data_IF_363913814886
#
_entry.id   IF_363913814886
#
_cell.length_a   1.000
_cell.length_b   1.000
_cell.length_c   1.000
_cell.angle_alpha   90.00
_cell.angle_beta   90.00
_cell.angle_gamma   90.00
#
_symmetry.space_group_name_H-M   'P 1'
#
loop_
_entity.id
_entity.type
_entity.pdbx_description
1 polymer ?
#
# COMPACT_ATOMS: atom_id res chain seq x y z
N UNK A 1 -16.30 9.80 -7.24
CA UNK A 1 -15.47 9.06 -7.64
C UNK A 1 -14.11 9.98 -7.94
N UNK A 2 -12.92 8.71 -7.76
CA UNK A 2 -11.34 9.35 -7.60
C UNK A 2 -11.27 8.35 -9.28
N UNK A 3 -10.16 8.88 -9.80
CA UNK A 3 -9.57 8.24 -11.09
C UNK A 3 -7.91 8.66 -10.93
N UNK A 4 -7.09 7.15 -10.34
CA UNK A 4 -6.04 7.00 -9.51
C UNK A 4 -5.02 6.26 -10.51
N UNK A 5 -4.05 6.35 -10.48
CA UNK A 5 -2.96 5.23 -10.87
C UNK A 5 -2.05 4.74 -9.64
N UNK A 6 -2.13 5.29 -8.34
CA UNK A 6 -1.70 4.75 -6.94
C UNK A 6 -0.71 3.43 -6.87
N UNK A 7 0.22 3.17 -6.24
CA UNK A 7 1.41 2.26 -6.21
C UNK A 7 2.09 2.37 -5.18
N UNK A 8 1.99 1.10 -4.23
CA UNK A 8 2.88 1.44 -3.45
C UNK A 8 3.86 0.00 -3.65
N UNK A 9 5.00 0.60 -3.85
CA UNK A 9 6.28 -0.58 -3.71
C UNK A 9 6.63 -0.77 -2.53
N UNK A 10 7.14 -1.97 -1.69
CA UNK A 10 8.05 -1.70 -0.92
C UNK A 10 9.48 -2.95 -1.01
N UNK A 11 10.18 -2.54 -1.04
CA UNK A 11 11.01 -3.26 -1.20
C UNK A 11 12.06 -3.53 0.70
N UNK A 12 12.02 -4.78 0.69
CA UNK A 12 12.90 -5.31 1.45
C UNK A 12 14.35 -5.12 1.39
N UNK A 13 15.17 -4.85 2.51
CA UNK A 13 16.90 -5.39 2.59
C UNK A 13 17.20 -6.16 3.72
N UNK A 14 17.88 -7.13 3.52
CA UNK A 14 18.14 -7.82 4.83
C UNK A 14 19.48 -8.01 4.92
N UNK A 15 20.16 -7.61 6.26
CA UNK A 15 21.36 -7.46 7.01
C UNK A 15 22.18 -8.61 6.41
N UNK A 16 21.89 -10.00 6.61
CA UNK A 16 22.56 -11.17 6.90
C UNK A 16 22.56 -11.57 7.88
N UNK A 17 21.71 -10.80 9.06
CA UNK A 17 21.88 -11.25 9.99
C UNK A 17 20.94 -11.72 11.15
N UNK A 18 20.04 -10.23 10.75
CA UNK A 18 18.96 -10.64 11.92
C UNK A 18 17.90 -11.80 11.18
N UNK A 19 17.27 -12.37 12.12
CA UNK A 19 16.42 -13.34 12.02
C UNK A 19 15.29 -12.90 11.97
N UNK A 20 14.22 -13.32 10.40
CA UNK A 20 13.01 -12.75 10.30
C UNK A 20 11.94 -14.62 10.53
N UNK A 21 10.84 -14.23 10.59
CA UNK A 21 9.89 -15.50 11.32
C UNK A 21 9.11 -15.61 9.65
N UNK A 22 8.85 -16.65 8.62
CA UNK A 22 7.97 -16.45 7.74
C UNK A 22 7.82 -18.17 8.37
N UNK A 23 6.07 -17.89 7.64
CA UNK A 23 5.26 -18.86 8.53
C UNK A 23 5.65 -19.84 10.27
N UNK A 24 5.44 -19.21 10.90
CA UNK A 24 6.18 -19.71 12.42
C UNK A 24 8.03 -20.21 12.12
N UNK A 25 8.24 -20.19 11.01
CA UNK A 25 9.90 -20.41 11.34
C UNK A 25 10.58 -19.45 10.81
N UNK A 26 12.00 -19.32 12.49
CA UNK A 26 13.10 -18.22 12.06
C UNK A 26 14.06 -18.75 11.02
N UNK A 27 13.62 -17.93 9.80
CA UNK A 27 15.21 -17.87 9.39
C UNK A 27 15.91 -16.40 9.07
N UNK A 28 17.29 -16.76 8.66
CA UNK A 28 18.58 -15.77 8.94
C UNK A 28 18.30 -15.29 7.17
N UNK A 29 17.87 -14.70 6.41
CA UNK A 29 18.22 -13.96 4.83
C UNK A 29 19.59 -13.63 4.63
N UNK A 30 20.67 -14.15 3.61
CA UNK A 30 21.09 -13.63 3.09
C UNK A 30 21.43 -11.79 2.40
N UNK A 31 21.98 -10.85 2.50
CA UNK A 31 22.23 -9.72 2.14
C UNK A 31 21.79 -9.58 0.45
N UNK A 32 21.89 -10.59 0.23
CA UNK A 32 21.52 -10.92 -1.34
C UNK A 32 19.64 -11.34 -1.52
N UNK A 33 19.27 -11.83 -0.07
CA UNK A 33 17.70 -11.91 -0.29
C UNK A 33 16.92 -10.89 -0.37
N UNK A 34 15.56 -10.48 -1.14
CA UNK A 34 14.67 -9.90 -1.04
C UNK A 34 13.50 -10.57 -0.83
N UNK A 35 12.40 -9.62 -0.50
CA UNK A 35 11.14 -9.92 0.21
C UNK A 35 10.31 -8.47 -0.59
N UNK A 36 10.15 -8.26 -2.25
CA UNK A 36 9.66 -6.84 -2.25
C UNK A 36 7.42 -7.23 -2.33
N UNK A 37 6.85 -6.19 -1.90
CA UNK A 37 5.91 -6.67 -2.01
C UNK A 37 5.18 -4.67 -2.81
N UNK A 38 4.15 -5.26 -3.94
CA UNK A 38 4.02 -4.42 -4.84
C UNK A 38 2.18 -4.43 -4.49
N UNK A 39 1.71 -3.47 -4.58
CA UNK A 39 0.03 -2.32 -3.74
C UNK A 39 -0.18 -1.78 -5.11
N UNK A 40 -1.16 -2.65 -5.85
CA UNK A 40 -1.58 -1.84 -6.94
C UNK A 40 -2.76 -0.81 -6.55
N UNK A 41 -3.19 0.23 -6.67
CA UNK A 41 -4.40 0.61 -6.37
C UNK A 41 -5.75 0.66 -7.23
N UNK A 42 -6.92 0.01 -7.58
CA UNK A 42 -7.65 0.10 -8.56
C UNK A 42 -7.78 1.62 -9.45
N UNK A 43 -7.83 1.49 -10.94
CA UNK A 43 -7.65 2.85 -11.20
C UNK A 43 -8.88 3.75 -11.25
N UNK A 44 -10.09 3.05 -10.83
CA UNK A 44 -11.04 3.56 -10.17
C UNK A 44 -11.56 3.61 -8.78
N UNK A 45 -12.32 4.76 -8.12
CA UNK A 45 -12.25 4.13 -6.78
C UNK A 45 -13.38 4.59 -6.44
N UNK A 46 -14.74 4.38 -5.44
CA UNK A 46 -15.77 5.57 -4.75
C UNK A 46 -14.89 6.59 -3.75
N UNK A 47 -15.22 7.70 -3.83
CA UNK A 47 -14.65 8.26 -2.86
C UNK A 47 -15.83 9.66 -1.95
N UNK A 48 -15.23 9.73 -1.12
CA UNK A 48 -15.94 10.37 0.30
C UNK A 48 -15.17 11.67 0.68
N UNK A 49 -15.69 12.55 0.59
CA UNK A 49 -15.13 13.99 1.17
C UNK A 49 -15.96 14.27 2.22
N UNK A 50 -15.18 15.18 2.76
CA UNK A 50 -15.47 16.82 3.37
C UNK A 50 -15.12 17.65 2.93
N UNK A 51 -15.78 18.63 2.29
CA UNK A 51 -15.19 19.92 1.48
C UNK A 51 -15.73 21.56 2.35
N UNK A 52 -14.40 22.61 2.21
CA UNK A 52 -14.85 23.44 3.01
C UNK A 52 -14.46 24.57 1.89
N UNK A 53 -15.10 25.90 1.90
CA UNK A 53 -15.02 26.97 1.30
C UNK A 53 -15.99 27.19 0.24
N UNK A 54 -17.26 26.28 -0.23
CA UNK A 54 -18.19 26.64 -0.96
C UNK A 54 -19.00 27.55 -0.64
N UNK A 55 -19.11 28.20 0.32
CA UNK A 55 -19.84 29.52 0.94
C UNK A 55 -20.49 30.30 -0.25
N UNK A 56 -21.22 30.91 -0.54
CA UNK A 56 -21.63 32.14 -1.37
C UNK A 56 -20.84 33.33 -0.88
N UNK A 57 -19.63 33.48 -1.58
CA UNK A 57 -18.53 34.80 -1.84
C UNK A 57 -18.77 35.61 -2.58
N UNK A 58 -18.47 37.09 -1.73
CA UNK A 58 -18.37 38.62 -3.09
C UNK A 58 -17.46 38.49 -3.97
N UNK A 59 -17.30 39.36 -5.08
CA UNK A 59 -15.99 38.86 -5.80
C UNK A 59 -14.75 39.48 -4.87
N UNK A 60 -13.87 38.54 -5.20
CA UNK A 60 -12.10 38.53 -5.04
C UNK A 60 -11.72 37.35 -4.69
N UNK A 61 -10.72 37.24 -3.96
CA UNK A 61 -9.74 35.63 -3.54
C UNK A 61 -10.59 34.31 -2.46
N UNK A 62 -10.87 33.17 -2.59
CA UNK A 62 -11.19 32.60 -1.46
C UNK A 62 -10.18 31.35 -1.44
N UNK A 63 -10.36 30.67 -0.51
CA UNK A 63 -9.92 29.25 0.10
C UNK A 63 -10.63 28.00 -0.06
N UNK A 64 -10.50 27.10 -0.12
CA UNK A 64 -10.88 25.53 -0.32
C UNK A 64 -9.81 25.17 0.68
N UNK A 65 -11.02 23.82 1.15
CA UNK A 65 -9.56 22.73 1.40
C UNK A 65 -10.80 21.39 1.78
N UNK A 66 -10.17 20.53 1.10
CA UNK A 66 -11.29 19.02 1.11
C UNK A 66 -10.15 17.94 1.68
N UNK A 67 -10.83 17.31 2.16
CA UNK A 67 -10.05 16.31 2.80
C UNK A 67 -11.27 14.73 2.69
N UNK A 68 -10.83 14.00 1.96
CA UNK A 68 -11.80 12.65 1.70
C UNK A 68 -10.54 11.42 1.86
N UNK A 69 -11.80 10.24 1.30
CA UNK A 69 -10.74 8.38 1.46
C UNK A 69 -11.21 8.66 -0.01
N UNK A 70 -10.84 7.67 -0.39
CA UNK A 70 -11.44 6.41 -1.60
C UNK A 70 -10.89 4.99 -1.28
N UNK A 71 -12.12 4.72 -1.45
CA UNK A 71 -12.06 3.17 -0.92
C UNK A 71 -11.98 1.82 -2.24
N UNK A 72 -11.36 1.06 -2.13
CA UNK A 72 -11.40 0.16 -3.04
C UNK A 72 -10.64 -1.64 -2.83
N UNK A 73 -10.42 -2.18 -3.65
CA UNK A 73 -9.68 -3.24 -3.28
C UNK A 73 -7.80 -3.87 -3.84
N UNK A 74 -7.31 -2.92 -3.18
CA UNK A 74 -5.88 -3.25 -3.93
C UNK A 74 -5.63 -4.69 -4.16
N UNK A 75 -4.20 -4.85 -5.27
CA UNK A 75 -4.11 -5.81 -5.45
C UNK A 75 -2.51 -6.13 -5.04
N UNK A 76 -2.22 -6.87 -4.72
CA UNK A 76 -0.74 -7.69 -4.11
C UNK A 76 -0.20 -8.44 -5.02
N UNK A 77 0.46 -7.58 -5.45
CA UNK A 77 1.99 -8.60 -5.92
C UNK A 77 3.48 -8.70 -5.69
N UNK A 78 3.91 -10.30 -5.21
CA UNK A 78 5.01 -10.14 -4.32
C UNK A 78 6.30 -10.91 -5.24
N UNK A 79 7.06 -10.38 -5.18
CA UNK A 79 8.47 -10.56 -5.88
C UNK A 79 10.17 -11.24 -5.05
N UNK A 80 10.06 -12.00 -5.17
CA UNK A 80 11.02 -12.79 -4.18
C UNK A 80 12.29 -13.81 -4.54
N UNK A 81 13.30 -13.65 -4.15
CA UNK A 81 14.22 -14.82 -4.06
C UNK A 81 14.63 -16.12 -3.27
N UNK A 82 13.53 -16.03 -2.53
CA UNK A 82 14.09 -16.68 -1.25
C UNK A 82 13.76 -17.90 -1.48
N UNK A 83 12.54 -18.53 -2.21
CA UNK A 83 11.56 -19.01 -2.46
C UNK A 83 12.90 -20.84 -3.51
N UNK A 84 12.74 -21.41 -3.14
CA UNK A 84 13.75 -22.75 -2.54
C UNK A 84 15.10 -22.43 -2.66
N UNK A 85 15.40 -21.50 -1.80
CA UNK A 85 16.48 -21.61 -0.49
C UNK A 85 16.18 -22.33 0.78
N UNK A 86 17.24 -22.95 1.45
CA UNK A 86 17.48 -23.66 2.47
C UNK A 86 17.65 -22.70 3.29
N UNK A 87 17.26 -22.23 4.94
CA UNK A 87 18.01 -21.70 5.81
C UNK A 87 17.82 -22.50 7.29
N UNK A 88 18.70 -22.90 7.88
CA UNK A 88 18.98 -23.85 8.86
C UNK A 88 18.04 -25.20 8.72
N UNK A 89 18.02 -26.03 7.60
CA UNK A 89 17.10 -26.74 7.64
C UNK A 89 15.48 -26.48 7.13
N UNK A 90 15.09 -25.22 7.15
CA UNK A 90 13.80 -25.27 6.66
C UNK A 90 14.06 -24.37 5.05
N UNK A 91 13.20 -25.27 4.07
CA UNK A 91 13.24 -24.93 2.67
C UNK A 91 11.99 -23.94 2.45
N UNK A 92 12.31 -22.61 1.73
CA UNK A 92 10.82 -21.70 2.09
C UNK A 92 10.71 -21.94 0.26
N UNK A 93 9.41 -22.68 1.23
CA UNK A 93 8.44 -22.73 -0.44
C UNK A 93 7.62 -22.35 -1.25
N UNK A 94 7.37 -22.15 -2.26
CA UNK A 94 5.87 -21.45 -2.59
C UNK A 94 4.56 -20.83 -2.10
N UNK A 95 3.99 -22.02 -1.43
CA UNK A 95 3.32 -22.20 -0.70
C UNK A 95 3.54 -21.06 0.55
N UNK A 96 5.00 -21.37 0.88
CA UNK A 96 5.30 -20.43 2.04
C UNK A 96 4.98 -18.81 1.86
N UNK A 97 5.41 -18.22 0.43
CA UNK A 97 5.33 -17.02 0.38
C UNK A 97 4.09 -17.01 0.45
N UNK A 98 3.04 -17.54 -0.84
CA UNK A 98 1.16 -17.55 -0.93
C UNK A 98 1.08 -17.42 0.30
N UNK A 99 0.76 -18.24 1.60
CA UNK A 99 0.82 -18.02 2.37
C UNK A 99 0.74 -16.67 3.41
N UNK A 100 1.92 -16.08 2.82
CA UNK A 100 2.36 -14.95 3.96
C UNK A 100 1.81 -13.54 3.22
N UNK A 101 1.94 -13.96 1.56
CA UNK A 101 1.17 -13.17 1.22
C UNK A 101 -0.51 -13.02 1.02
N UNK A 102 -0.92 -13.69 1.38
CA UNK A 102 -2.43 -14.05 1.67
C UNK A 102 -2.88 -13.67 3.93
N UNK A 103 -1.96 -13.46 3.76
CA UNK A 103 -2.16 -13.35 5.58
C UNK A 103 -1.81 -11.58 5.76
N UNK A 104 -1.05 -11.24 4.09
CA UNK A 104 -0.72 -9.75 4.48
C UNK A 104 -2.16 -9.88 3.59
N UNK A 105 -2.46 -9.84 3.30
CA UNK A 105 -3.73 -9.25 1.92
C UNK A 105 -5.13 -9.46 3.10
N UNK A 106 -5.31 -10.39 3.98
CA UNK A 106 -6.08 -10.57 4.91
C UNK A 106 -6.36 -9.59 5.93
N UNK A 107 -4.69 -9.29 6.51
CA UNK A 107 -4.76 -8.43 7.49
C UNK A 107 -4.60 -6.67 6.59
N UNK A 108 -4.40 -6.49 5.45
CA UNK A 108 -4.66 -5.15 4.84
C UNK A 108 -6.43 -5.30 4.03
N UNK A 109 -7.35 -6.45 4.81
CA UNK A 109 -8.14 -6.12 4.57
C UNK A 109 -8.94 -6.42 2.89
N UNK A 110 -9.89 -6.68 2.93
CA UNK A 110 -10.43 -7.00 1.11
C UNK A 110 -10.69 -5.52 0.80
N UNK A 111 -10.39 -4.11 1.75
CA UNK A 111 -10.54 -3.19 1.45
C UNK A 111 -9.73 -2.30 1.65
N UNK A 112 -9.03 -1.86 0.74
CA UNK A 112 -8.08 -0.49 1.32
C UNK A 112 -8.52 0.97 1.20
N UNK A 113 -8.06 1.95 2.15
CA UNK A 113 -8.56 3.38 2.38
C UNK A 113 -7.50 3.92 1.99
N UNK A 114 -7.64 4.98 0.68
CA UNK A 114 -6.24 5.78 0.24
C UNK A 114 -6.74 7.44 1.03
N UNK A 115 -6.47 8.12 2.12
CA UNK A 115 -6.18 9.39 2.12
C UNK A 115 -6.20 10.35 1.33
N UNK A 116 -6.60 11.20 1.03
CA UNK A 116 -6.72 12.61 0.32
C UNK A 116 -6.93 13.78 0.96
N UNK A 117 -5.93 15.20 1.09
CA UNK A 117 -5.75 15.77 1.46
C UNK A 117 -5.69 16.82 0.47
N UNK A 118 -6.40 17.81 -0.07
CA UNK A 118 -5.98 19.47 -1.09
C UNK A 118 -6.91 20.45 0.01
N UNK A 119 -5.59 21.83 -0.63
CA UNK A 119 -5.87 22.90 -0.51
C UNK A 119 -5.78 23.53 -1.69
N UNK A 120 -6.91 25.05 -1.94
CA UNK A 120 -6.79 25.45 -3.04
C UNK A 120 -6.84 26.63 -2.81
N UNK A 121 -6.98 27.64 -3.76
CA UNK A 121 -7.05 29.31 -3.91
C UNK A 121 -8.68 29.44 -4.67
N UNK A 122 -9.49 30.23 -4.95
CA UNK A 122 -10.48 30.20 -5.43
C UNK A 122 -10.01 31.80 -6.10
N UNK A 123 -10.65 32.83 -7.46
CA UNK A 123 -10.78 33.67 -7.28
C UNK A 123 -12.34 34.00 -8.17
N UNK A 124 -12.90 34.81 -7.57
CA UNK A 124 -14.41 35.36 -8.33
C UNK A 124 -14.36 36.65 -8.85
N UNK A 125 -15.09 36.54 -10.27
CA UNK A 125 -14.87 38.08 -10.48
C UNK A 125 -16.09 38.43 -10.39
#
# INVERSE_FOLDING_TARGET
LTFNKAQLDLHSRFDGSSSITINGQNITPAASDYFNLQMKFPSTMPYVGLGWGHQPRAAGMGFIADLGVSIGRARLDTDTNIVGKTYGGYTVTQSDVDAKTAEVHDAVGHITFLPSASLGLNYRY
#
